data_IF_565771751319
#
_entry.id   IF_565771751319
#
_cell.length_a   1.000
_cell.length_b   1.000
_cell.length_c   1.000
_cell.angle_alpha   90.00
_cell.angle_beta   90.00
_cell.angle_gamma   90.00
#
_symmetry.space_group_name_H-M   'P 1'
#
loop_
_entity.id
_entity.type
_entity.pdbx_description
1 polymer ?
#
# COMPACT_ATOMS: atom_id res chain seq x y z
N UNK A 1 -17.44 0.82 -21.17
CA UNK A 1 -17.35 -0.36 -21.29
C UNK A 1 -15.71 -0.47 -20.64
N UNK A 2 -15.15 -0.22 -20.77
CA UNK A 2 -13.44 -0.76 -20.09
C UNK A 2 -13.00 -1.21 -19.02
N UNK A 3 -13.76 -0.04 -17.95
CA UNK A 3 -13.62 -0.61 -16.54
C UNK A 3 -14.88 -1.94 -16.63
N UNK A 4 -16.13 -2.35 -17.28
CA UNK A 4 -17.00 -3.50 -16.36
C UNK A 4 -16.12 -5.01 -17.14
N UNK A 5 -15.33 -4.46 -18.38
CA UNK A 5 -14.91 -6.00 -18.30
C UNK A 5 -13.52 -6.00 -17.92
N UNK A 6 -12.98 -5.40 -17.32
CA UNK A 6 -11.32 -5.47 -16.31
C UNK A 6 -12.17 -5.98 -15.08
N UNK A 7 -13.42 -5.36 -14.00
CA UNK A 7 -14.18 -5.85 -13.14
C UNK A 7 -14.50 -7.33 -13.43
N UNK A 8 -14.73 -7.72 -14.90
CA UNK A 8 -15.08 -8.72 -15.21
C UNK A 8 -14.53 -10.16 -15.13
N UNK A 9 -13.10 -9.50 -15.53
CA UNK A 9 -11.97 -10.28 -15.72
C UNK A 9 -11.25 -10.19 -14.42
N UNK A 10 -11.17 -9.48 -13.11
CA UNK A 10 -10.77 -9.69 -12.16
C UNK A 10 -11.51 -10.59 -10.92
N UNK A 11 -13.11 -10.41 -11.36
CA UNK A 11 -13.79 -11.48 -10.65
C UNK A 11 -13.71 -12.89 -11.36
N UNK A 12 -13.41 -13.09 -12.50
CA UNK A 12 -13.04 -14.35 -12.77
C UNK A 12 -11.74 -14.81 -11.79
N UNK A 13 -10.60 -14.06 -12.17
CA UNK A 13 -9.52 -14.29 -11.40
C UNK A 13 -9.27 -14.66 -9.75
N UNK A 14 -10.18 -14.01 -9.36
CA UNK A 14 -10.90 -14.44 -8.28
C UNK A 14 -11.49 -15.71 -7.35
N UNK A 15 -12.59 -15.65 -8.37
CA UNK A 15 -13.04 -16.89 -8.52
C UNK A 15 -12.04 -18.38 -8.96
N UNK A 16 -11.23 -18.08 -9.69
CA UNK A 16 -10.29 -19.17 -9.87
C UNK A 16 -9.41 -19.31 -8.76
N UNK A 17 -8.64 -18.23 -8.21
CA UNK A 17 -7.99 -18.69 -6.97
C UNK A 17 -8.04 -19.47 -6.01
N UNK A 18 -9.92 -19.40 -5.55
CA UNK A 18 -10.73 -20.17 -4.65
C UNK A 18 -10.12 -21.70 -4.82
N UNK A 19 -10.23 -22.10 -5.94
CA UNK A 19 -9.70 -23.16 -6.63
C UNK A 19 -8.52 -23.87 -7.00
N UNK A 20 -7.91 -23.08 -7.18
CA UNK A 20 -6.24 -23.32 -7.23
C UNK A 20 -5.21 -22.05 -7.19
N UNK A 21 -4.09 -22.44 -7.23
CA UNK A 21 -3.08 -21.30 -6.69
C UNK A 21 -2.68 -20.66 -8.12
N UNK A 22 -2.32 -19.62 -7.79
CA UNK A 22 -1.81 -18.66 -8.97
C UNK A 22 -0.84 -19.19 -10.23
N UNK A 23 0.07 -19.57 -9.49
CA UNK A 23 0.58 -20.92 -10.75
C UNK A 23 0.55 -21.55 -11.30
N UNK A 24 -0.98 -21.64 -10.97
CA UNK A 24 -1.44 -22.79 -12.24
C UNK A 24 -3.02 -22.34 -12.88
N UNK A 25 -2.95 -20.74 -13.01
CA UNK A 25 -4.02 -20.26 -13.57
C UNK A 25 -3.25 -19.48 -14.59
N UNK A 26 -3.90 -19.74 -15.41
CA UNK A 26 -4.02 -19.38 -16.93
C UNK A 26 -4.36 -17.99 -17.83
N UNK A 27 -3.98 -17.53 -18.69
CA UNK A 27 -4.93 -16.37 -19.35
C UNK A 27 -6.03 -17.06 -20.04
N UNK A 28 -6.04 -18.87 -20.31
CA UNK A 28 -7.21 -19.39 -21.04
C UNK A 28 -8.13 -19.45 -19.80
N UNK A 29 -7.99 -19.91 -18.80
CA UNK A 29 -8.82 -20.30 -17.92
C UNK A 29 -9.98 -18.81 -17.47
N UNK A 30 -8.83 -17.96 -17.17
CA UNK A 30 -10.24 -16.65 -16.69
C UNK A 30 -10.85 -16.18 -18.47
N UNK A 31 -9.93 -16.54 -19.15
CA UNK A 31 -10.81 -16.36 -20.55
C UNK A 31 -11.81 -17.01 -20.86
N UNK A 32 -12.30 -18.26 -20.73
CA UNK A 32 -13.01 -18.88 -20.12
C UNK A 32 -13.60 -19.11 -19.18
N UNK A 33 -13.73 -18.70 -17.89
CA UNK A 33 -14.62 -18.53 -16.81
C UNK A 33 -15.10 -17.02 -16.81
N UNK A 34 -14.84 -15.74 -17.95
CA UNK A 34 -15.46 -14.52 -17.89
C UNK A 34 -16.06 -14.85 -19.38
N UNK A 35 -16.21 -16.32 -20.13
CA UNK A 35 -16.53 -15.84 -21.26
C UNK A 35 -15.78 -14.73 -22.42
N UNK A 36 -14.60 -14.44 -22.49
CA UNK A 36 -14.03 -13.49 -23.19
C UNK A 36 -13.12 -14.24 -23.94
N UNK A 37 -12.52 -13.26 -25.29
CA UNK A 37 -11.21 -14.08 -25.80
C UNK A 37 -9.99 -13.83 -24.83
N UNK A 38 -8.93 -14.70 -25.80
CA UNK A 38 -7.97 -14.18 -24.97
C UNK A 38 -7.18 -12.70 -25.61
N UNK A 39 -7.43 -12.34 -26.95
CA UNK A 39 -7.11 -11.21 -27.08
C UNK A 39 -7.93 -9.46 -26.16
N UNK A 40 -9.19 -10.20 -26.15
CA UNK A 40 -9.88 -9.55 -24.60
C UNK A 40 -8.85 -9.37 -23.66
N UNK A 41 -8.74 -10.07 -23.34
CA UNK A 41 -7.78 -10.40 -21.98
C UNK A 41 -6.55 -9.36 -22.20
N UNK A 42 -5.71 -9.89 -23.65
CA UNK A 42 -4.35 -8.58 -23.36
C UNK A 42 -4.76 -7.37 -24.31
N UNK A 43 -5.90 -7.29 -24.15
CA UNK A 43 -6.58 -5.74 -24.33
C UNK A 43 -6.68 -4.65 -23.39
N UNK A 44 -6.23 -5.49 -22.08
CA UNK A 44 -6.90 -5.10 -20.90
C UNK A 44 -5.60 -5.35 -19.72
N UNK A 45 -4.83 -6.37 -20.14
CA UNK A 45 -4.10 -6.84 -18.67
C UNK A 45 -2.80 -7.10 -20.22
N UNK A 46 -1.67 -6.98 -19.90
CA UNK A 46 -0.28 -7.38 -19.84
C UNK A 46 -0.26 -8.92 -19.75
N UNK A 47 -0.09 -9.37 -18.55
CA UNK A 47 -0.57 -10.84 -18.25
C UNK A 47 -0.94 -10.71 -16.65
N UNK A 48 -1.08 -11.73 -16.16
CA UNK A 48 -2.01 -12.11 -15.19
C UNK A 48 -1.32 -11.68 -13.98
N UNK A 49 -0.21 -10.86 -13.90
CA UNK A 49 0.78 -10.07 -12.35
C UNK A 49 0.48 -8.83 -12.74
N UNK A 50 0.07 -8.33 -14.21
CA UNK A 50 -0.52 -6.74 -14.40
C UNK A 50 -2.17 -7.23 -13.51
N UNK A 51 -3.19 -8.08 -14.29
CA UNK A 51 -4.35 -8.14 -13.15
C UNK A 51 -4.39 -7.81 -12.00
N UNK A 52 -3.44 -8.75 -11.63
CA UNK A 52 -3.32 -9.09 -10.00
C UNK A 52 -2.77 -7.52 -9.24
N UNK A 53 -1.97 -7.07 -9.70
CA UNK A 53 -1.82 -5.04 -9.52
C UNK A 53 -2.75 -4.61 -9.47
N UNK A 54 -3.83 -4.26 -10.80
CA UNK A 54 -5.01 -3.76 -10.75
C UNK A 54 -5.56 -4.23 -10.29
N UNK A 55 -6.05 -5.36 -9.89
CA UNK A 55 -7.00 -6.01 -8.63
C UNK A 55 -6.40 -5.00 -7.30
N UNK A 56 -5.09 -5.20 -6.71
CA UNK A 56 -5.19 -4.74 -5.77
C UNK A 56 -5.33 -3.33 -5.65
N UNK A 57 -4.65 -2.69 -6.21
CA UNK A 57 -4.73 -1.19 -6.28
C UNK A 57 -6.49 -0.35 -6.01
N UNK A 58 -7.38 -1.26 -6.87
CA UNK A 58 -8.39 -1.34 -7.42
C UNK A 58 -9.46 -1.04 -5.84
N UNK A 59 -8.76 -2.76 -5.09
CA UNK A 59 -9.87 -2.55 -3.92
C UNK A 59 -8.72 -1.62 -3.31
N UNK A 60 -7.80 -1.17 -2.82
CA UNK A 60 -7.03 -0.59 -1.77
C UNK A 60 -7.38 0.71 -1.99
N UNK A 61 -7.99 1.19 -3.30
CA UNK A 61 -8.76 2.77 -3.51
C UNK A 61 -10.15 2.53 -3.58
N UNK A 62 -10.32 1.60 -3.40
CA UNK A 62 -11.96 1.77 -3.45
C UNK A 62 -12.02 2.04 -1.21
N UNK A 63 -11.70 0.99 -1.03
CA UNK A 63 -11.73 0.99 1.13
C UNK A 63 -11.33 2.06 1.23
N UNK A 64 -10.15 2.97 0.78
CA UNK A 64 -9.16 4.00 1.18
C UNK A 64 -10.25 5.37 0.90
N UNK A 65 -11.34 5.02 -0.25
CA UNK A 65 -12.21 6.66 -0.20
C UNK A 65 -12.57 6.68 0.48
N UNK A 66 -12.32 8.39 0.86
CA UNK A 66 -12.68 9.54 2.20
C UNK A 66 -11.90 9.27 3.24
N UNK A 67 -10.91 8.31 3.40
CA UNK A 67 -9.89 8.21 4.89
C UNK A 67 -8.70 8.54 3.99
N UNK A 68 -8.49 9.58 3.46
CA UNK A 68 -7.22 10.20 3.05
C UNK A 68 -6.26 11.56 3.95
N UNK A 69 -7.03 11.73 4.73
CA UNK A 69 -6.89 13.05 5.69
C UNK A 69 -5.91 12.49 7.27
N UNK A 70 -5.28 13.42 8.01
CA UNK A 70 -4.55 13.28 9.01
C UNK A 70 -5.61 12.70 9.99
N UNK A 71 -6.76 13.10 10.01
CA UNK A 71 -7.84 12.94 10.91
C UNK A 71 -8.37 11.62 10.68
N UNK A 72 -8.72 10.94 9.49
CA UNK A 72 -9.39 9.50 9.15
C UNK A 72 -8.60 8.48 8.44
N UNK A 73 -6.68 8.85 8.46
CA UNK A 73 -5.65 7.26 8.32
C UNK A 73 -5.79 6.51 9.04
N UNK A 74 -6.45 6.79 10.18
CA UNK A 74 -6.48 5.26 11.11
C UNK A 74 -7.67 4.67 11.31
N UNK A 75 -9.05 4.71 10.64
CA UNK A 75 -10.40 4.46 9.95
C UNK A 75 -9.65 4.09 8.71
N UNK A 76 -9.13 4.81 7.87
CA UNK A 76 -8.04 3.99 6.39
C UNK A 76 -7.89 2.71 6.45
N UNK A 77 -6.88 2.79 7.53
CA UNK A 77 -5.78 1.12 7.93
C UNK A 77 -6.64 0.36 8.41
N UNK A 78 -8.07 0.94 9.47
CA UNK A 78 -8.62 -0.50 9.55
C UNK A 78 -9.40 -0.81 8.67
N UNK A 79 -10.09 -0.42 7.88
CA UNK A 79 -10.42 -0.91 6.63
C UNK A 79 -9.34 -1.31 5.77
N UNK A 80 -8.53 -1.21 5.69
CA UNK A 80 -7.69 -1.87 4.49
C UNK A 80 -7.43 -3.09 4.99
N UNK A 81 -7.00 -3.58 6.59
CA UNK A 81 -6.63 -4.75 7.02
C UNK A 81 -8.05 -5.46 7.26
N UNK A 82 -9.25 -4.96 7.54
CA UNK A 82 -10.39 -5.62 7.25
C UNK A 82 -10.52 -6.31 6.30
N UNK A 83 -10.49 -5.17 4.73
CA UNK A 83 -10.68 -6.30 3.54
C UNK A 83 -9.36 -7.10 3.26
N UNK A 84 -7.79 -6.89 3.45
CA UNK A 84 -7.08 -8.01 3.71
C UNK A 84 -7.55 -9.18 3.87
N UNK A 85 -8.52 -9.16 5.33
CA UNK A 85 -8.89 -10.24 6.38
C UNK A 85 -10.13 -10.74 5.28
N UNK A 86 -10.92 -10.11 5.33
CA UNK A 86 -11.70 -11.06 3.97
C UNK A 86 -11.92 -11.37 2.62
N UNK A 87 -10.43 -10.80 2.29
CA UNK A 87 -10.12 -11.55 0.91
C UNK A 87 -8.85 -12.79 1.71
N UNK A 88 -7.94 -13.09 2.67
CA UNK A 88 -7.53 -13.47 2.57
C UNK A 88 -7.07 -14.83 1.82
N UNK A 89 -8.00 -15.63 1.35
CA UNK A 89 -7.87 -16.21 0.93
C UNK A 89 -6.69 -16.07 -0.85
N UNK A 90 -7.22 -15.37 -1.43
CA UNK A 90 -6.76 -14.16 -2.93
C UNK A 90 -5.43 -14.12 -1.74
N UNK A 91 -5.26 -12.92 -0.94
CA UNK A 91 -4.47 -12.48 -0.29
C UNK A 91 -3.07 -13.27 -0.09
N UNK A 92 -3.22 -14.04 0.53
CA UNK A 92 -2.55 -15.41 0.87
C UNK A 92 -1.59 -16.15 -0.21
N UNK A 93 -2.75 -16.59 -1.35
CA UNK A 93 -2.31 -17.18 -2.73
C UNK A 93 -1.50 -16.09 -3.41
N UNK A 94 -1.73 -14.85 -3.87
CA UNK A 94 -1.23 -14.29 -4.38
C UNK A 94 0.71 -13.76 -3.65
N UNK A 95 0.58 -13.53 -2.23
CA UNK A 95 1.71 -13.55 -1.50
C UNK A 95 2.71 -14.84 -1.53
N UNK A 96 1.96 -15.90 -1.48
CA UNK A 96 2.80 -17.37 -2.25
C UNK A 96 3.40 -17.13 -3.55
N UNK A 97 2.87 -16.76 -4.83
CA UNK A 97 2.64 -17.19 -5.79
C UNK A 97 3.25 -15.89 -6.54
N UNK A 98 3.41 -14.67 -5.95
CA UNK A 98 3.93 -13.21 -7.26
C UNK A 98 5.51 -13.29 -5.77
N UNK A 99 6.36 -13.17 -6.62
CA UNK A 99 7.43 -12.82 -6.25
C UNK A 99 7.90 -11.62 -5.12
N UNK A 100 8.39 -11.17 -3.92
CA UNK A 100 8.46 -10.65 -2.63
C UNK A 100 8.18 -8.92 -3.26
N UNK A 101 9.48 -8.68 -4.62
CA UNK A 101 9.72 -7.85 -4.89
C UNK A 101 8.30 -6.85 -5.51
N UNK A 102 7.34 -7.84 -6.02
CA UNK A 102 6.40 -7.56 -7.06
C UNK A 102 5.29 -6.89 -6.26
N UNK A 103 4.98 -7.69 -5.02
CA UNK A 103 4.57 -7.76 -3.86
C UNK A 103 4.20 -6.51 -2.67
N UNK A 104 6.12 -6.36 -3.00
CA UNK A 104 6.20 -4.56 -1.99
C UNK A 104 5.97 -3.63 -3.16
N UNK A 105 6.56 -3.57 -4.56
CA UNK A 105 6.67 -2.70 -5.62
C UNK A 105 5.09 -2.00 -5.26
N UNK A 106 4.11 -2.85 -5.31
CA UNK A 106 2.40 -2.47 -5.61
C UNK A 106 2.20 -1.73 -3.82
N UNK A 107 2.59 -2.53 -2.89
CA UNK A 107 2.57 -1.95 -2.16
C UNK A 107 2.76 -0.50 -1.46
N UNK A 108 4.22 -0.98 -2.10
CA UNK A 108 4.62 0.57 -1.99
C UNK A 108 4.51 1.84 -2.84
N UNK A 109 3.82 1.97 -4.07
CA UNK A 109 3.13 2.91 -4.68
C UNK A 109 1.61 3.38 -3.96
N UNK A 110 0.88 2.29 -3.57
CA UNK A 110 -0.21 2.33 -2.85
C UNK A 110 -0.24 3.22 -1.16
N UNK A 111 0.70 2.89 -0.51
CA UNK A 111 0.71 3.29 0.66
C UNK A 111 1.74 4.32 0.71
N UNK A 112 2.76 5.16 -0.24
CA UNK A 112 3.41 6.19 -0.24
C UNK A 112 1.95 7.52 -0.86
N UNK A 113 1.54 7.26 -1.58
CA UNK A 113 0.58 7.94 -2.17
C UNK A 113 -0.30 8.49 -1.00
N UNK A 114 -0.91 7.22 -0.06
CA UNK A 114 -1.66 8.17 1.00
C UNK A 114 -0.85 8.37 2.07
N UNK A 115 0.26 8.13 2.62
CA UNK A 115 1.04 8.75 3.21
C UNK A 115 1.85 10.16 2.36
N UNK A 116 1.88 10.39 1.40
CA UNK A 116 2.41 12.04 1.02
C UNK A 116 1.00 12.61 1.09
N UNK A 117 -0.25 12.01 1.03
CA UNK A 117 -1.28 12.96 1.05
C UNK A 117 -1.09 13.64 2.83
N UNK A 118 -1.63 12.50 3.58
CA UNK A 118 -1.20 13.25 4.82
C UNK A 118 0.00 14.38 5.16
N UNK A 119 1.28 13.89 5.07
CA UNK A 119 2.38 15.13 5.21
C UNK A 119 2.25 15.86 4.60
N UNK A 120 1.35 15.95 2.81
CA UNK A 120 1.67 17.33 2.37
C UNK A 120 0.16 18.00 2.93
N UNK A 121 -0.71 17.50 3.64
CA UNK A 121 -1.85 17.95 4.70
C UNK A 121 -1.27 18.77 6.27
N UNK A 122 -0.59 17.74 6.76
CA UNK A 122 0.22 18.38 7.81
C UNK A 122 1.37 19.34 7.87
N UNK A 123 2.07 19.95 6.36
CA UNK A 123 2.78 20.45 5.87
C UNK A 123 2.16 22.18 5.80
N UNK A 124 0.51 21.90 5.83
CA UNK A 124 -0.05 23.33 5.38
C UNK A 124 0.17 24.58 6.17
N UNK A 125 0.53 25.51 5.73
CA UNK A 125 1.32 26.70 6.55
C UNK A 125 2.57 26.74 7.05
N UNK A 126 3.38 25.82 6.90
CA UNK A 126 4.77 24.81 6.83
C UNK A 126 5.53 25.64 5.62
N UNK A 127 6.84 26.27 6.03
CA UNK A 127 7.85 26.15 5.27
C UNK A 127 8.78 25.52 5.21
N UNK A 128 8.35 24.33 4.38
CA UNK A 128 8.65 22.66 4.03
C UNK A 128 9.34 22.77 2.52
N UNK A 129 10.33 22.05 2.90
CA UNK A 129 11.11 21.55 1.52
C UNK A 129 10.43 20.04 0.86
N UNK A 130 10.14 19.85 -0.51
CA UNK A 130 9.27 19.00 -0.96
C UNK A 130 10.54 17.56 -0.59
N UNK A 131 11.46 17.52 -0.67
CA UNK A 131 12.14 16.76 -0.63
C UNK A 131 12.31 16.21 1.17
N UNK A 132 11.93 16.73 1.76
CA UNK A 132 11.78 16.68 3.02
C UNK A 132 10.50 16.09 3.15
N UNK A 133 9.36 16.35 2.58
CA UNK A 133 8.11 15.74 2.86
C UNK A 133 7.96 14.35 1.81
N UNK A 134 9.12 14.15 0.82
CA UNK A 134 9.08 13.03 0.13
C UNK A 134 9.87 11.71 1.03
N UNK A 135 10.60 12.28 1.72
CA UNK A 135 11.10 11.74 2.80
C UNK A 135 10.47 11.10 4.07
N UNK A 136 9.72 11.94 4.53
CA UNK A 136 8.88 11.29 5.42
C UNK A 136 7.86 10.82 4.97
N UNK A 137 7.35 10.62 3.89
CA UNK A 137 6.33 9.75 2.94
C UNK A 137 6.72 8.08 3.25
N UNK A 138 8.26 8.17 1.99
CA UNK A 138 9.05 7.02 2.22
C UNK A 138 9.49 6.69 3.39
N UNK A 139 9.86 7.11 4.71
CA UNK A 139 10.07 6.89 5.80
C UNK A 139 9.23 5.56 6.69
N UNK A 140 7.87 6.60 6.26
CA UNK A 140 6.45 6.01 7.06
C UNK A 140 6.23 4.57 6.00
N UNK A 141 6.07 4.86 4.72
CA UNK A 141 5.84 3.93 3.64
C UNK A 141 6.87 2.46 4.12
N UNK A 142 7.99 2.73 4.13
CA UNK A 142 8.63 1.36 4.10
C UNK A 142 7.98 0.53 5.59
N UNK A 143 8.24 1.30 6.66
CA UNK A 143 7.29 0.86 8.00
C UNK A 143 5.97 0.39 7.57
N UNK A 144 5.17 0.93 7.07
CA UNK A 144 3.65 0.63 7.13
C UNK A 144 3.60 -0.85 6.41
N UNK A 145 4.30 -0.77 5.05
CA UNK A 145 4.35 -1.87 4.47
C UNK A 145 5.29 -3.02 4.68
N UNK A 146 6.43 -3.03 5.82
CA UNK A 146 6.95 -3.98 6.13
C UNK A 146 6.46 -5.05 7.24
N UNK A 147 5.45 -3.88 8.02
CA UNK A 147 4.39 -4.52 9.32
C UNK A 147 3.73 -5.46 8.64
N UNK A 148 3.23 -4.65 7.39
CA UNK A 148 1.41 -5.49 6.63
C UNK A 148 2.13 -6.86 6.24
N UNK A 149 3.31 -6.99 5.47
CA UNK A 149 4.41 -7.76 4.98
C UNK A 149 4.12 -8.73 6.13
N UNK A 150 4.76 -8.61 6.74
CA UNK A 150 4.87 -9.66 8.55
C UNK A 150 3.86 -10.00 8.76
N UNK A 151 2.78 -9.36 9.00
CA UNK A 151 1.87 -9.61 9.60
C UNK A 151 0.94 -10.69 8.33
N UNK A 152 1.00 -10.34 7.38
CA UNK A 152 0.34 -11.16 6.22
C UNK A 152 1.27 -12.50 6.23
N UNK A 153 2.67 -12.73 6.31
CA UNK A 153 3.10 -14.15 6.34
C UNK A 153 3.27 -14.37 7.78
N UNK A 154 3.08 -14.11 8.59
CA UNK A 154 2.23 -14.36 10.22
C UNK A 154 1.02 -15.35 9.64
N UNK A 155 0.34 -15.47 8.65
CA UNK A 155 -0.88 -15.86 8.40
C UNK A 155 -1.99 -14.81 9.31
N UNK A 156 -1.84 -13.81 9.19
CA UNK A 156 -2.55 -12.44 9.38
C UNK A 156 -3.22 -12.90 11.33
N UNK A 157 -2.48 -13.77 12.14
CA UNK A 157 -2.67 -14.20 13.28
C UNK A 157 -3.29 -13.38 14.12
N UNK A 158 -2.00 -12.56 14.40
CA UNK A 158 -2.75 -10.85 15.65
C UNK A 158 -3.19 -10.18 14.82
N UNK A 159 -3.87 -9.27 15.70
CA UNK A 159 -5.49 -8.44 15.68
C UNK A 159 -4.78 -7.27 14.94
N UNK A 160 -5.53 -7.00 14.03
CA UNK A 160 -5.33 -5.48 13.43
C UNK A 160 -5.17 -4.28 14.34
N UNK A 161 -6.24 -4.39 14.86
CA UNK A 161 -6.11 -3.29 16.53
C UNK A 161 -5.25 -3.14 16.73
N UNK A 162 -4.64 -4.03 17.02
CA UNK A 162 -3.11 -3.94 18.00
C UNK A 162 -2.04 -3.25 17.33
N UNK A 163 -2.01 -3.62 15.69
CA UNK A 163 -0.96 -3.18 14.82
C UNK A 163 -1.23 -1.64 14.76
N UNK A 164 -2.22 -1.43 14.67
CA UNK A 164 -3.05 -0.02 14.10
C UNK A 164 -2.45 0.98 15.16
N UNK A 165 -3.28 0.41 16.81
CA UNK A 165 -2.77 1.50 17.91
C UNK A 165 -1.16 1.86 18.03
N UNK A 166 -0.38 0.45 17.49
CA UNK A 166 1.18 1.04 17.84
C UNK A 166 1.62 2.19 16.83
N UNK A 167 0.97 1.63 15.66
CA UNK A 167 1.16 2.71 14.31
C UNK A 167 1.01 3.69 14.67
N UNK A 168 -0.53 4.14 15.35
CA UNK A 168 -0.90 5.89 15.40
C UNK A 168 0.28 6.03 17.14
N UNK A 169 0.03 5.29 17.60
CA UNK A 169 0.91 6.04 19.03
C UNK A 169 2.43 6.72 18.31
N UNK A 170 3.24 5.52 17.58
CA UNK A 170 4.56 5.80 16.71
C UNK A 170 4.03 7.07 15.58
N UNK A 171 3.50 7.57 15.23
CA UNK A 171 3.44 8.35 13.78
C UNK A 171 2.64 9.86 14.74
N UNK A 172 1.00 9.48 15.54
CA UNK A 172 0.91 10.73 16.19
C UNK A 172 1.73 11.64 16.50
N UNK A 173 1.65 13.08 15.67
CA UNK A 173 2.24 14.43 16.27
C UNK A 173 3.81 14.60 15.85
N UNK A 174 4.18 13.17 15.44
CA UNK A 174 5.67 12.70 15.25
C UNK A 174 5.98 13.47 13.31
N UNK A 175 5.14 13.09 12.35
CA UNK A 175 5.32 13.74 11.41
C UNK A 175 4.64 15.07 11.61
N UNK A 176 4.06 15.55 12.14
CA UNK A 176 4.35 17.19 12.37
C UNK A 176 5.51 17.86 12.98
N UNK A 177 6.00 17.14 13.85
CA UNK A 177 7.24 17.29 14.29
C UNK A 177 8.57 17.48 13.76
N UNK A 178 8.31 16.54 12.81
CA UNK A 178 9.56 15.87 11.65
C UNK A 178 9.48 16.82 10.82
N UNK A 179 8.45 17.35 10.36
CA UNK A 179 8.46 18.92 9.66
C UNK A 179 8.89 19.96 10.08
N UNK A 180 9.36 20.39 11.46
CA UNK A 180 9.47 21.50 11.59
C UNK A 180 11.37 21.84 11.25
N UNK A 181 11.56 23.02 10.98
CA UNK A 181 12.86 23.08 10.33
C UNK A 181 13.78 22.64 11.94
N UNK A 182 14.53 22.12 11.39
CA UNK A 182 15.70 21.90 12.47
C UNK A 182 16.79 22.97 12.53
N UNK A 183 16.23 23.61 13.80
CA UNK A 183 17.56 24.83 14.07
C UNK A 183 18.81 25.19 14.37
N UNK A 184 19.72 24.26 13.29
CA UNK A 184 20.58 24.16 13.17
C UNK A 184 21.56 25.49 14.14
N UNK A 185 21.29 24.94 15.44
CA UNK A 185 22.66 26.12 16.76
C UNK A 185 23.69 25.40 15.68
N UNK A 186 24.72 26.15 15.09
CA UNK A 186 25.98 25.91 15.03
C UNK A 186 26.69 26.22 16.28
N UNK A 187 26.80 24.99 16.62
CA UNK A 187 28.08 24.65 17.87
C UNK A 187 29.42 25.33 17.37
N UNK A 188 29.42 26.73 16.97
CA UNK A 188 30.63 26.83 17.17
C UNK A 188 32.07 26.42 18.33
N UNK A 189 32.67 25.44 17.49
CA UNK A 189 33.58 25.24 18.90
C UNK A 189 34.64 26.64 18.94
N UNK A 190 34.29 26.18 19.75
CA UNK A 190 35.80 27.57 20.89
C UNK A 190 37.10 27.28 19.96
N UNK A 191 37.48 28.16 18.97
CA UNK A 191 38.52 27.84 18.55
C UNK A 191 39.51 28.40 19.61
N UNK A 192 40.53 27.21 19.89
CA UNK A 192 41.08 27.48 21.32
C UNK A 192 42.98 28.45 20.41
N UNK A 193 42.66 29.68 20.52
CA UNK A 193 43.97 30.57 19.96
C UNK A 193 44.58 30.54 21.45
N UNK A 194 45.79 29.42 21.21
CA UNK A 194 46.93 29.80 21.85
C UNK A 194 48.43 30.12 20.92
N UNK A 195 48.39 31.71 21.47
CA UNK A 195 49.72 31.71 21.12
C UNK A 195 50.78 31.48 21.92
#
# INVERSE_FOLDING_TARGET
MSQTTKRAIEASLKHLLLKKPLDKITINDIAEDCGISRMTFYYHFQDIYDLVEWSCIQDAEEVLQGHKTSDTWEEGLYALFGAILDNKPFVTNVYRSVSREHVETYLYRIVYKLLKDVVDEQAVGMNVREDDKEFLANFYKYSFVGLTLEWINNDMRQDPELIIRKLDKAIKGNIKAALKPVSYTHLTLPTNSRV
#
